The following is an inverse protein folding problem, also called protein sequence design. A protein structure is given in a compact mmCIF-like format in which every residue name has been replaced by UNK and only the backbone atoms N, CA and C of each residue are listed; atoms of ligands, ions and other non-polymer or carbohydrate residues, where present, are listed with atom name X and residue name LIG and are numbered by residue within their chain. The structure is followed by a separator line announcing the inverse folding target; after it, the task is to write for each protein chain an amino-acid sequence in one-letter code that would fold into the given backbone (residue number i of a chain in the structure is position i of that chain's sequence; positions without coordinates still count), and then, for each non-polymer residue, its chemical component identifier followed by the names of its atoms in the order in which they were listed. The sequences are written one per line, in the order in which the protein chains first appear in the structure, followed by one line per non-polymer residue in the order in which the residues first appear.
data_IF_371965331151
#
_entry.id   IF_371965331151
#
_cell.length_a   1.000
_cell.length_b   1.000
_cell.length_c   1.000
_cell.angle_alpha   90.00
_cell.angle_beta   90.00
_cell.angle_gamma   90.00
#
_symmetry.space_group_name_H-M   'P 1'
#
loop_
_entity.id
_entity.type
_entity.pdbx_description
1 polymer ?
#
# COMPACT_ATOMS: atom_id res chain seq x y z
N UNK A 1 -14.42 -23.56 22.77
CA UNK A 1 -14.06 -21.94 22.41
C UNK A 1 -15.30 -20.93 22.71
N UNK A 2 -14.95 -20.09 23.69
CA UNK A 2 -16.53 -19.17 24.45
C UNK A 2 -16.91 -18.62 22.68
N UNK A 3 -18.03 -18.53 22.27
CA UNK A 3 -19.01 -18.63 21.10
C UNK A 3 -19.02 -16.78 21.48
N UNK A 4 -19.06 -16.01 22.54
CA UNK A 4 -19.05 -14.62 22.63
C UNK A 4 -17.89 -14.18 21.72
N UNK A 5 -16.72 -14.62 22.23
CA UNK A 5 -15.09 -14.16 21.63
C UNK A 5 -14.66 -14.32 20.37
N UNK A 6 -15.71 -15.37 19.30
CA UNK A 6 -15.95 -15.91 18.51
C UNK A 6 -16.42 -14.82 17.50
N UNK A 7 -17.74 -14.15 18.29
CA UNK A 7 -18.50 -13.02 17.77
C UNK A 7 -18.23 -12.07 17.53
N UNK A 8 -17.34 -11.49 19.02
CA UNK A 8 -16.62 -10.40 18.92
C UNK A 8 -15.37 -10.68 17.99
N UNK A 9 -14.30 -11.66 17.56
CA UNK A 9 -13.59 -11.64 16.21
C UNK A 9 -14.56 -11.15 15.31
N UNK A 10 -15.53 -11.88 14.87
CA UNK A 10 -16.03 -11.97 13.75
C UNK A 10 -16.82 -10.25 13.37
N UNK A 11 -17.57 -10.16 14.31
CA UNK A 11 -17.62 -8.76 14.08
C UNK A 11 -16.00 -7.07 14.14
N UNK A 12 -15.14 -7.46 14.71
CA UNK A 12 -14.03 -6.74 14.30
C UNK A 12 -13.05 -7.09 12.94
N UNK A 13 -13.55 -8.80 12.17
CA UNK A 13 -13.14 -8.95 10.71
C UNK A 13 -14.13 -8.32 10.38
N UNK A 14 -15.31 -8.49 10.53
CA UNK A 14 -16.71 -7.74 9.35
C UNK A 14 -16.54 -6.09 9.25
N UNK A 15 -16.11 -5.47 10.41
CA UNK A 15 -15.47 -3.64 10.11
C UNK A 15 -13.84 -3.95 9.90
N UNK A 16 -12.94 -4.91 9.76
CA UNK A 16 -11.77 -4.98 9.19
C UNK A 16 -11.66 -5.60 7.87
N UNK A 17 -12.81 -6.00 6.73
CA UNK A 17 -12.62 -6.88 5.74
C UNK A 17 -12.87 -6.19 4.71
N UNK A 18 -13.08 -5.06 4.61
CA UNK A 18 -13.50 -4.07 3.35
C UNK A 18 -12.79 -2.59 3.24
N UNK A 19 -11.58 -2.26 3.72
CA UNK A 19 -11.28 -1.30 3.97
C UNK A 19 -9.58 -1.29 4.06
N UNK A 20 -8.96 -2.55 3.60
CA UNK A 20 -7.12 -2.97 4.63
C UNK A 20 -6.45 -1.81 3.96
N UNK A 21 -6.47 -0.42 3.97
CA UNK A 21 -4.80 0.11 4.06
C UNK A 21 -4.10 -1.17 5.52
N UNK A 22 -3.44 -1.85 4.61
CA UNK A 22 -2.95 -3.09 5.72
C UNK A 22 -1.33 -2.46 5.83
N UNK A 23 -1.13 -1.52 6.48
CA UNK A 23 -0.08 -1.12 6.62
C UNK A 23 1.33 -1.94 6.92
N UNK A 24 1.28 -2.83 6.85
CA UNK A 24 2.46 -3.93 7.41
C UNK A 24 2.18 -4.36 5.54
N UNK A 25 1.25 -4.26 4.77
CA UNK A 25 1.74 -4.74 3.48
C UNK A 25 2.27 -3.73 2.23
N UNK A 26 1.96 -2.27 2.48
CA UNK A 26 2.36 -1.31 2.57
C UNK A 26 4.14 -1.23 2.75
N UNK A 27 4.27 -1.16 3.70
CA UNK A 27 5.42 -1.32 4.20
C UNK A 27 6.91 -2.14 3.80
N UNK A 28 5.88 -3.68 3.56
CA UNK A 28 6.76 -5.10 2.78
C UNK A 28 7.07 -4.15 1.40
N UNK A 29 5.51 -3.44 0.89
CA UNK A 29 6.29 -3.50 -0.50
C UNK A 29 6.98 -2.19 -0.53
N UNK A 30 6.90 -0.93 0.05
CA UNK A 30 8.06 0.07 0.17
C UNK A 30 9.69 -0.47 0.27
N UNK A 31 9.69 -1.41 1.25
CA UNK A 31 10.95 -2.23 1.82
C UNK A 31 11.24 -2.95 0.71
N UNK A 32 10.40 -3.80 -0.51
CA UNK A 32 11.23 -4.26 -1.70
C UNK A 32 11.09 -3.55 -2.98
N UNK A 33 10.46 -2.39 -2.98
CA UNK A 33 10.81 -1.45 -4.19
C UNK A 33 12.35 -0.80 -3.48
N UNK A 34 11.75 -0.32 -2.59
CA UNK A 34 13.67 -0.20 -2.19
C UNK A 34 14.81 -0.40 -2.99
N UNK A 35 15.07 -1.87 -2.89
CA UNK A 35 15.79 -2.48 -3.14
C UNK A 35 16.21 -2.52 -5.13
N UNK A 36 14.89 -2.36 -5.56
CA UNK A 36 15.43 -2.37 -7.06
C UNK A 36 15.07 -0.56 -7.55
N UNK A 37 14.90 0.22 -6.68
CA UNK A 37 14.64 1.29 -6.92
C UNK A 37 14.55 2.85 -5.62
N UNK A 38 15.80 3.52 -5.50
CA UNK A 38 16.28 4.08 -4.94
C UNK A 38 14.12 4.72 -4.12
N UNK A 39 14.00 4.52 -2.70
CA UNK A 39 12.80 5.05 -2.59
C UNK A 39 13.55 6.41 -1.37
N UNK A 40 13.02 7.36 -2.28
CA UNK A 40 13.75 9.07 -1.77
C UNK A 40 12.77 9.58 -0.61
N UNK A 41 11.30 9.03 -0.82
CA UNK A 41 10.62 9.90 0.16
C UNK A 41 8.98 9.51 0.05
N UNK A 42 8.34 9.74 0.97
CA UNK A 42 6.98 8.31 1.06
C UNK A 42 5.92 9.02 1.92
N UNK A 43 4.82 9.55 1.05
CA UNK A 43 3.75 10.84 1.51
C UNK A 43 2.40 9.96 1.09
N UNK A 44 1.49 9.95 2.61
CA UNK A 44 -0.12 9.88 2.16
C UNK A 44 -0.39 11.25 2.08
N UNK A 45 -1.60 11.13 0.99
CA UNK A 45 -2.45 12.31 1.03
C UNK A 45 -3.96 11.72 0.76
N UNK A 46 -4.89 11.87 1.96
CA UNK A 46 -5.76 11.38 2.16
C UNK A 46 -5.79 9.72 1.27
N UNK A 47 -6.64 9.25 0.40
CA UNK A 47 -6.26 7.82 0.17
C UNK A 47 -5.75 7.20 -0.82
N UNK A 48 -4.13 8.28 -0.91
CA UNK A 48 -3.56 8.27 -1.95
C UNK A 48 -1.93 7.54 -1.26
N UNK A 49 -1.25 6.97 -1.24
CA UNK A 49 0.31 7.11 -0.89
C UNK A 49 0.91 7.39 -2.64
N UNK A 50 2.08 8.20 -2.43
CA UNK A 50 3.04 8.93 -3.10
C UNK A 50 4.51 8.40 -2.52
N UNK A 51 5.43 7.83 -4.02
CA UNK A 51 6.01 7.49 -3.54
C UNK A 51 7.35 8.43 -4.00
N UNK A 52 8.26 8.76 -3.93
CA UNK A 52 9.09 9.55 -4.72
C UNK A 52 10.16 8.36 -5.22
N UNK A 53 10.39 8.04 -6.20
CA UNK A 53 11.57 7.24 -6.79
C UNK A 53 12.88 7.69 -7.18
N UNK A 54 14.39 7.06 -6.94
CA UNK A 54 14.94 8.09 -7.77
C UNK A 54 15.91 7.09 -8.56
N UNK A 55 17.24 6.53 -8.77
CA UNK A 55 18.01 5.74 -9.62
C UNK A 55 17.41 4.69 -9.21
N UNK A 56 17.78 3.39 -10.25
CA UNK A 56 17.58 2.02 -10.03
C UNK A 56 18.72 1.24 -9.22
N UNK A 57 18.51 0.15 -8.71
CA UNK A 57 19.58 -0.10 -8.15
C UNK A 57 19.85 -1.76 -9.00
N UNK A 58 21.15 -2.18 -8.58
CA UNK A 58 21.77 -3.51 -9.09
C UNK A 58 20.77 -4.45 -8.37
N UNK A 59 19.34 -4.53 -9.05
CA UNK A 59 18.26 -5.70 -8.36
C UNK A 59 18.59 -6.99 -9.44
N UNK A 60 18.39 -7.75 -8.75
CA UNK A 60 18.36 -9.34 -8.66
C UNK A 60 17.07 -9.41 -9.54
N UNK A 61 16.93 -10.54 -10.68
CA UNK A 61 15.34 -10.64 -11.15
C UNK A 61 14.70 -11.34 -10.60
N UNK A 62 14.67 -11.76 -8.88
CA UNK A 62 14.55 -12.23 -7.94
C UNK A 62 13.56 -11.21 -7.30
N UNK A 63 14.28 -10.17 -6.88
CA UNK A 63 14.15 -8.63 -6.20
C UNK A 63 12.29 -8.24 -7.45
N UNK A 64 12.58 -8.56 -8.30
CA UNK A 64 11.51 -7.48 -9.60
C UNK A 64 10.61 -8.76 -9.26
N UNK A 65 10.68 -9.41 -9.17
CA UNK A 65 9.69 -10.72 -9.09
C UNK A 65 8.98 -10.30 -7.83
N UNK A 66 9.75 -10.65 -6.66
CA UNK A 66 9.14 -9.96 -5.09
C UNK A 66 8.70 -8.58 -4.88
N UNK A 67 8.81 -7.90 -5.91
CA UNK A 67 7.89 -6.29 -5.64
C UNK A 67 6.83 -6.46 -6.51
N UNK A 68 6.80 -6.77 -7.47
CA UNK A 68 5.63 -7.22 -8.44
C UNK A 68 4.52 -7.80 -8.08
N UNK A 69 5.06 -8.97 -7.58
CA UNK A 69 4.07 -9.57 -6.68
C UNK A 69 3.42 -8.91 -5.58
N UNK A 70 4.36 -8.55 -4.59
CA UNK A 70 3.53 -7.60 -3.63
C UNK A 70 2.83 -6.31 -3.31
N UNK A 71 3.24 -5.76 -5.15
CA UNK A 71 2.26 -4.66 -5.66
C UNK A 71 0.83 -5.20 -5.87
N UNK A 72 0.61 -6.64 -6.29
CA UNK A 72 -0.78 -7.17 -6.45
C UNK A 72 -1.29 -7.27 -5.30
N UNK A 73 -0.98 -7.25 -4.14
CA UNK A 73 -1.79 -7.41 -2.59
C UNK A 73 -1.73 -5.83 -2.33
N UNK A 74 -1.37 -4.99 -2.79
CA UNK A 74 -1.87 -3.46 -2.12
C UNK A 74 -3.41 -3.58 -2.14
N UNK A 75 -4.27 -4.16 -3.18
CA UNK A 75 -5.51 -3.79 -3.29
C UNK A 75 -5.81 -2.31 -3.56
N UNK A 76 -5.50 -1.48 -4.94
CA UNK A 76 -5.48 -0.29 -4.75
C UNK A 76 -6.74 -0.45 -5.79
N UNK A 77 -7.32 1.21 -5.97
CA UNK A 77 -8.40 1.30 -7.38
C UNK A 77 -7.98 1.80 -8.32
N UNK A 78 -6.54 2.54 -8.23
CA UNK A 78 -5.98 3.16 -9.37
C UNK A 78 -4.40 3.75 -8.95
N UNK A 79 -3.38 3.17 -9.91
CA UNK A 79 -2.33 3.41 -9.63
C UNK A 79 -1.37 4.00 -11.36
N UNK A 80 -0.45 4.90 -10.46
CA UNK A 80 -0.10 5.70 -12.21
C UNK A 80 1.78 6.23 -11.61
N UNK A 81 1.84 6.80 -12.20
CA UNK A 81 3.50 7.38 -12.02
C UNK A 81 3.53 8.92 -12.80
N UNK A 82 4.11 10.24 -12.06
CA UNK A 82 4.24 11.04 -12.76
C UNK A 82 5.70 11.94 -12.81
N UNK A 83 6.48 12.43 -13.90
CA UNK A 83 7.24 12.83 -13.24
C UNK A 83 7.23 14.07 -13.04
N UNK A 84 8.18 14.52 -11.95
CA UNK A 84 8.52 15.95 -11.04
C UNK A 84 9.34 16.08 -11.37
N UNK A 85 10.00 17.79 -11.41
CA UNK A 85 11.48 18.30 -11.45
C UNK A 85 12.84 17.81 -10.21
N UNK A 86 11.77 17.13 -9.20
CA UNK A 86 12.56 15.90 -8.08
C UNK A 86 12.62 14.43 -8.25
N UNK A 87 12.27 13.97 -9.43
CA UNK A 87 11.98 12.77 -9.91
C UNK A 87 10.46 11.99 -10.58
N UNK A 88 10.61 10.64 -10.40
CA UNK A 88 9.40 10.03 -10.50
C UNK A 88 8.58 10.15 -9.38
N UNK A 89 7.36 10.19 -9.21
CA UNK A 89 6.27 10.16 -8.04
C UNK A 89 5.45 8.71 -8.71
N UNK A 90 5.35 7.58 -8.02
CA UNK A 90 4.57 6.68 -8.50
C UNK A 90 3.42 6.96 -7.27
N UNK A 91 2.08 6.94 -7.61
CA UNK A 91 1.03 6.98 -6.73
C UNK A 91 0.10 5.88 -7.02
N UNK A 92 -0.20 5.14 -5.73
CA UNK A 92 -1.76 4.37 -5.18
C UNK A 92 -2.65 5.02 -4.56
N UNK A 93 -3.50 4.70 -5.19
CA UNK A 93 -5.04 5.09 -4.52
C UNK A 93 -6.19 4.30 -4.27
N UNK A 94 -6.44 4.18 -3.11
CA UNK A 94 -6.91 3.34 -2.14
C UNK A 94 -8.51 3.73 -2.41
N UNK A 95 -9.26 2.58 -2.83
CA UNK A 95 -10.98 2.81 -2.40
C UNK A 95 -11.82 3.26 -0.90
N UNK A 96 -11.79 4.22 -0.70
CA UNK A 96 -12.90 4.44 0.99
C UNK A 96 -13.80 4.79 0.53
N UNK A 97 -14.89 3.49 0.98
CA UNK A 97 -16.27 3.39 0.36
C UNK A 97 -16.49 4.62 0.81
N UNK A 98 -17.88 5.51 0.77
CA UNK A 98 -18.35 6.63 1.46
C UNK A 98 -19.13 7.16 2.55
N UNK A 99 -19.38 5.46 3.04
CA UNK A 99 -19.95 5.44 4.38
C UNK A 99 -18.44 4.74 5.32
N UNK A 100 -17.62 5.01 4.92
CA UNK A 100 -16.29 4.83 6.15
C UNK A 100 -15.89 6.00 6.67
N UNK A 101 -15.89 7.64 5.52
CA UNK A 101 -15.83 8.77 6.80
C UNK A 101 -16.73 9.13 7.61
N UNK A 102 -15.93 8.54 8.96
CA UNK A 102 -16.39 8.77 10.54
C UNK A 102 -15.76 10.46 10.20
N UNK A 103 -16.73 11.51 9.86
CA UNK A 103 -16.25 12.94 10.07
C UNK A 103 -16.23 12.93 11.58
N UNK A 104 -14.78 13.24 11.91
CA UNK A 104 -13.83 13.26 12.75
C UNK A 104 -14.10 15.09 13.12
#
# INVERSE_FOLDING_TARGET
MNDDVRQMIERIRGVGTNLTFEGGYVADFIERLDRVLEVRDVRLEGPVLKLLVGEPREASQEDLLRVVTKAGLLNVAAAGYEDTEFGMVLYFEYYIPPWSEIHL
#
